data_IF_349816252629
#
_entry.id   IF_349816252629
#
_cell.length_a   1.000
_cell.length_b   1.000
_cell.length_c   1.000
_cell.angle_alpha   90.00
_cell.angle_beta   90.00
_cell.angle_gamma   90.00
#
_symmetry.space_group_name_H-M   'P 1'
#
loop_
_entity.id
_entity.type
_entity.pdbx_description
1 polymer ?
#
# COMPACT_ATOMS: atom_id res chain seq x y z
N UNK A 1 -7.84 -28.27 19.93
CA UNK A 1 -6.50 -26.93 18.91
C UNK A 1 -6.20 -27.90 17.90
N UNK A 2 -5.44 -27.02 16.94
CA UNK A 2 -5.63 -27.38 15.71
C UNK A 2 -4.34 -28.50 15.78
N UNK A 3 -4.00 -29.49 15.07
CA UNK A 3 -2.74 -30.60 15.55
C UNK A 3 -1.29 -29.59 14.59
N UNK A 4 -0.33 -29.65 14.65
CA UNK A 4 1.07 -28.41 15.01
C UNK A 4 1.18 -28.30 13.42
N UNK A 5 1.13 -29.85 12.91
CA UNK A 5 1.70 -30.01 11.22
C UNK A 5 0.47 -29.38 10.36
N UNK A 6 -0.76 -28.93 10.89
CA UNK A 6 -2.01 -28.09 10.17
C UNK A 6 -1.60 -26.30 10.06
N UNK A 7 -1.17 -25.94 11.68
CA UNK A 7 -0.57 -24.78 11.99
C UNK A 7 0.56 -23.94 10.94
N UNK A 8 1.33 -25.01 10.89
CA UNK A 8 2.61 -25.01 10.35
C UNK A 8 2.28 -24.64 8.39
N UNK A 9 1.78 -25.50 7.89
CA UNK A 9 0.95 -25.34 6.71
C UNK A 9 -0.03 -23.95 6.81
N UNK A 10 -0.45 -23.80 7.70
CA UNK A 10 -1.07 -22.82 7.25
C UNK A 10 -0.20 -21.27 7.20
N UNK A 11 0.64 -21.61 8.06
CA UNK A 11 1.60 -20.42 8.70
C UNK A 11 2.68 -20.19 6.71
N UNK A 12 2.63 -21.63 6.39
CA UNK A 12 3.65 -21.46 5.07
C UNK A 12 2.74 -20.70 3.95
N UNK A 13 1.15 -21.56 3.79
CA UNK A 13 0.42 -20.70 3.07
C UNK A 13 0.45 -18.83 2.65
N UNK A 14 0.33 -18.78 4.52
CA UNK A 14 0.25 -17.38 4.53
C UNK A 14 1.20 -16.40 3.93
N UNK A 15 2.26 -16.99 4.40
CA UNK A 15 3.89 -16.03 4.13
C UNK A 15 4.05 -16.38 2.24
N UNK A 16 3.67 -17.19 1.62
CA UNK A 16 3.47 -17.67 0.46
C UNK A 16 2.72 -16.94 -0.42
N UNK A 17 0.99 -16.74 0.17
CA UNK A 17 0.29 -15.19 -0.51
C UNK A 17 1.42 -14.11 0.08
N UNK A 18 1.73 -13.85 0.94
CA UNK A 18 2.32 -11.84 1.26
C UNK A 18 3.68 -11.97 0.63
N UNK A 19 4.47 -13.17 0.67
CA UNK A 19 5.34 -13.08 -0.40
C UNK A 19 5.26 -12.97 -2.25
N UNK A 20 4.08 -13.38 -2.62
CA UNK A 20 3.35 -13.26 -4.01
C UNK A 20 2.52 -11.83 -4.58
N UNK A 21 2.06 -11.35 -3.15
CA UNK A 21 1.52 -9.79 -3.32
C UNK A 21 1.65 -8.89 -2.86
N UNK A 22 3.08 -8.74 -1.92
CA UNK A 22 3.67 -7.53 -1.41
C UNK A 22 4.73 -7.38 -1.75
N UNK A 23 5.15 -5.92 -1.74
CA UNK A 23 6.54 -5.74 -2.17
C UNK A 23 7.58 -5.92 -0.76
N UNK A 24 7.45 -7.30 -0.34
CA UNK A 24 8.77 -7.81 0.73
C UNK A 24 10.06 -7.17 0.16
N UNK A 25 10.70 -6.61 0.78
CA UNK A 25 12.37 -6.23 0.84
C UNK A 25 12.57 -4.51 0.36
N UNK A 26 11.59 -3.93 -0.26
CA UNK A 26 11.63 -2.80 -0.32
C UNK A 26 10.95 -2.27 1.19
N UNK A 27 11.72 -0.47 1.19
CA UNK A 27 11.42 0.56 2.41
C UNK A 27 9.85 0.96 2.02
N UNK A 28 9.02 0.14 2.90
CA UNK A 28 7.42 0.75 2.88
C UNK A 28 7.01 0.91 4.16
N UNK A 29 5.69 1.37 4.32
CA UNK A 29 5.52 1.27 5.92
C UNK A 29 4.01 0.72 6.39
N UNK A 30 3.70 -0.68 5.17
CA UNK A 30 2.33 -1.28 4.95
C UNK A 30 1.55 -0.72 3.83
N UNK A 31 0.48 -1.01 4.32
CA UNK A 31 -1.08 -0.11 3.34
C UNK A 31 -1.08 1.58 3.59
N UNK A 32 -0.87 2.16 2.98
CA UNK A 32 -1.19 3.92 3.44
C UNK A 32 -2.93 4.06 3.37
N UNK A 33 -3.34 3.51 3.11
CA UNK A 33 -5.04 4.18 3.13
C UNK A 33 -5.71 2.30 3.90
N UNK A 34 -6.95 3.02 4.47
CA UNK A 34 -7.60 1.58 4.96
C UNK A 34 -9.04 1.45 3.61
N UNK A 35 -9.34 0.37 3.87
CA UNK A 35 -10.36 0.25 2.51
C UNK A 35 -11.56 0.71 2.74
N UNK A 36 -12.26 1.67 2.29
CA UNK A 36 -13.52 1.86 1.87
C UNK A 36 -14.90 0.62 2.57
N UNK A 37 -16.25 0.89 2.42
CA UNK A 37 -16.62 0.08 3.04
C UNK A 37 -17.27 -0.46 1.40
N UNK A 38 -17.43 -2.09 1.57
CA UNK A 38 -17.43 -2.93 0.39
C UNK A 38 -16.49 -2.40 -0.92
N UNK A 39 -15.38 -1.96 -0.70
CA UNK A 39 -14.57 -2.04 -1.88
C UNK A 39 -12.50 -1.68 -1.13
N UNK A 40 -11.78 -1.78 -2.09
CA UNK A 40 -10.51 -1.91 -2.11
C UNK A 40 -9.59 -0.63 -2.60
N UNK A 41 -9.20 -0.19 -1.50
CA UNK A 41 -8.42 1.25 -2.23
C UNK A 41 -7.00 1.22 -2.91
N UNK A 42 -6.19 -0.56 -2.67
CA UNK A 42 -5.17 -0.83 -3.19
C UNK A 42 -6.13 -1.12 -4.71
N UNK A 43 -7.29 -1.90 -4.85
CA UNK A 43 -8.27 -2.01 -6.48
C UNK A 43 -7.88 -0.11 -6.91
N UNK A 44 -8.92 0.34 -6.29
CA UNK A 44 -9.00 1.63 -7.10
C UNK A 44 -8.11 2.63 -7.32
N UNK A 45 -6.88 2.17 -6.74
CA UNK A 45 -5.49 2.90 -6.87
C UNK A 45 -4.95 2.26 -8.54
N UNK A 46 -5.02 0.62 -8.39
CA UNK A 46 -4.58 -0.02 -9.55
C UNK A 46 -5.47 0.08 -10.93
N UNK A 47 -6.39 0.46 -10.75
CA UNK A 47 -7.75 0.41 -11.93
C UNK A 47 -7.70 2.50 -12.54
N UNK A 48 -6.70 3.46 -11.36
CA UNK A 48 -6.45 4.56 -12.10
C UNK A 48 -4.65 4.61 -12.53
N UNK A 49 -4.43 2.85 -12.72
CA UNK A 49 -3.09 3.13 -13.25
C UNK A 49 -1.98 3.76 -12.62
N UNK A 50 -2.10 3.90 -11.40
CA UNK A 50 -1.08 4.47 -10.42
C UNK A 50 0.48 4.16 -9.70
N UNK A 51 -0.05 2.62 -10.25
CA UNK A 51 1.46 2.09 -9.85
C UNK A 51 2.50 2.81 -10.76
N UNK A 52 3.76 2.85 -9.88
CA UNK A 52 4.77 3.50 -10.62
C UNK A 52 4.92 4.57 -10.51
N UNK A 53 3.49 5.53 -10.41
CA UNK A 53 3.95 7.23 -9.91
C UNK A 53 4.91 7.52 -8.69
N UNK A 54 5.80 8.43 -9.09
CA UNK A 54 6.48 9.20 -8.33
C UNK A 54 6.62 10.26 -8.17
N UNK A 55 7.29 10.84 -6.59
CA UNK A 55 7.63 11.93 -6.03
C UNK A 55 8.59 11.68 -5.65
N UNK A 56 9.72 12.33 -6.31
CA UNK A 56 11.01 12.21 -6.14
C UNK A 56 11.69 10.59 -6.30
N UNK A 57 12.02 10.25 -5.05
CA UNK A 57 12.43 8.64 -5.11
C UNK A 57 11.06 8.05 -4.18
N UNK A 58 10.02 8.90 -3.53
CA UNK A 58 8.72 8.08 -3.63
C UNK A 58 7.92 7.43 -4.47
N UNK A 59 7.61 6.09 -4.34
CA UNK A 59 6.91 5.71 -5.45
C UNK A 59 5.32 4.38 -4.77
N UNK A 60 4.84 4.53 -5.68
CA UNK A 60 3.95 3.64 -5.69
C UNK A 60 4.27 2.36 -5.91
N UNK A 61 3.93 1.06 -5.16
CA UNK A 61 4.78 0.04 -5.56
C UNK A 61 3.97 -0.03 -6.78
N UNK A 62 4.95 -1.03 -7.89
CA UNK A 62 4.17 -2.12 -8.73
C UNK A 62 3.34 -3.59 -8.92
N UNK A 63 3.88 -3.81 -7.29
CA UNK A 63 3.35 -5.05 -7.40
C UNK A 63 1.85 -4.53 -5.86
N UNK A 64 1.93 -3.66 -5.04
CA UNK A 64 0.54 -3.52 -4.42
C UNK A 64 0.40 -2.46 -4.29
N UNK A 65 -0.49 -1.76 -4.98
CA UNK A 65 -0.59 -0.23 -5.35
C UNK A 65 -1.58 0.32 -4.18
N UNK A 66 -1.46 0.36 -2.77
CA UNK A 66 -2.01 0.64 -1.53
C UNK A 66 -0.78 0.41 -0.58
N UNK A 67 0.38 0.25 -0.94
CA UNK A 67 1.76 0.29 -0.65
C UNK A 67 2.51 1.27 -1.66
N UNK A 68 3.12 2.03 -0.97
CA UNK A 68 4.33 3.21 -0.88
C UNK A 68 5.68 2.82 -0.63
N UNK A 69 6.38 2.94 -1.61
CA UNK A 69 7.70 2.38 -1.40
C UNK A 69 9.01 3.56 -1.58
N UNK A 70 9.33 3.78 -0.48
CA UNK A 70 10.83 4.65 -0.55
C UNK A 70 11.83 4.00 -1.64
N UNK A 71 12.03 4.33 -3.01
CA UNK A 71 13.14 3.52 -4.02
C UNK A 71 14.61 3.82 -3.89
N UNK A 72 14.88 4.94 -2.71
CA UNK A 72 15.84 5.41 -2.81
C UNK A 72 16.43 6.09 -1.49
N UNK A 73 16.00 7.77 -1.69
CA UNK A 73 16.33 8.45 -0.69
C UNK A 73 14.91 9.56 -0.37
N UNK A 74 13.72 8.95 -0.53
CA UNK A 74 12.73 9.36 -0.43
C UNK A 74 12.49 10.53 0.80
N UNK A 75 12.47 11.72 1.15
CA UNK A 75 11.69 12.42 2.16
C UNK A 75 10.32 11.97 2.58
N UNK A 76 10.11 12.96 4.03
CA UNK A 76 8.64 12.59 4.52
C UNK A 76 8.15 13.39 3.53
N UNK A 77 8.58 14.87 2.93
CA UNK A 77 7.63 15.49 2.15
C UNK A 77 7.20 14.98 0.86
N UNK A 78 8.35 14.24 0.30
CA UNK A 78 7.62 13.22 -1.16
C UNK A 78 6.91 12.13 -1.02
N UNK A 79 7.15 11.29 0.05
CA UNK A 79 5.75 10.17 0.69
C UNK A 79 4.59 11.34 0.86
N UNK A 80 4.46 11.98 1.81
CA UNK A 80 3.36 13.10 1.88
C UNK A 80 2.75 13.92 0.71
N UNK A 81 3.35 13.90 -0.32
CA UNK A 81 2.91 14.46 -1.39
C UNK A 81 2.33 13.61 -2.71
N UNK A 82 3.27 12.26 -2.60
CA UNK A 82 2.46 11.50 -3.35
C UNK A 82 1.25 10.58 -2.89
N UNK A 83 0.96 10.49 -1.24
CA UNK A 83 -0.29 10.15 -0.48
C UNK A 83 -1.50 11.22 -0.87
N UNK A 84 -0.67 12.32 -1.05
CA UNK A 84 -1.96 13.63 -1.32
C UNK A 84 -2.32 13.52 -2.38
N UNK A 85 -1.50 13.32 -3.55
CA UNK A 85 -1.92 13.18 -4.97
C UNK A 85 -2.39 12.03 -5.69
N UNK A 86 -2.42 10.77 -4.78
CA UNK A 86 -3.02 9.15 -4.97
C UNK A 86 -4.33 9.64 -4.25
N UNK A 87 -4.71 9.95 -3.05
CA UNK A 87 -5.90 10.11 -2.57
C UNK A 87 -6.72 11.44 -3.23
N UNK A 88 -5.99 12.30 -3.90
CA UNK A 88 -7.70 13.62 -5.13
C UNK A 88 -7.20 12.73 -6.15
N UNK A 89 -6.70 11.69 -6.67
CA UNK A 89 -7.03 11.45 -7.64
C UNK A 89 -8.35 10.15 -7.48
N UNK A 90 -8.05 9.48 -6.44
CA UNK A 90 -9.10 8.52 -6.02
C UNK A 90 -10.59 9.24 -5.80
N UNK A 91 -10.32 10.42 -5.04
CA UNK A 91 -11.43 10.98 -4.80
C UNK A 91 -12.16 11.46 -6.09
N UNK A 92 -11.27 12.38 -7.07
CA UNK A 92 -11.74 13.55 -8.64
C UNK A 92 -12.78 11.81 -8.62
N UNK A 93 -12.34 10.43 -8.87
CA UNK A 93 -12.29 9.47 -9.96
C UNK A 93 -13.76 8.78 -9.24
N UNK A 94 -13.49 8.55 -8.56
CA UNK A 94 -14.36 7.47 -7.63
C UNK A 94 -15.45 8.37 -6.47
N UNK A 95 -15.15 9.21 -6.20
CA UNK A 95 -15.69 10.24 -5.36
C UNK A 95 -15.65 9.78 -4.03
N UNK A 96 -14.64 8.97 -3.52
CA UNK A 96 -14.19 8.62 -2.36
C UNK A 96 -13.05 8.85 -1.33
N UNK A 97 -12.94 9.56 -0.69
CA UNK A 97 -12.47 10.16 0.66
C UNK A 97 -11.35 8.61 0.75
N UNK A 98 -10.46 8.35 0.63
CA UNK A 98 -9.32 7.25 1.33
C UNK A 98 -8.81 8.16 2.37
N UNK A 99 -9.03 7.47 3.83
CA UNK A 99 -8.50 7.19 4.75
C UNK A 99 -6.93 6.97 5.13
N UNK A 100 -5.86 7.66 6.03
CA UNK A 100 -4.80 7.01 5.97
C UNK A 100 -5.14 5.75 7.12
N UNK A 101 -4.48 5.21 7.21
CA UNK A 101 -3.78 3.92 7.49
C UNK A 101 -3.04 3.85 8.53
N UNK A 102 -1.74 4.97 7.99
CA UNK A 102 -0.50 4.73 8.46
C UNK A 102 -0.42 5.60 9.06
N UNK A 103 -0.20 6.24 10.43
CA UNK A 103 -0.32 7.37 11.30
C UNK A 103 1.02 8.06 10.96
N UNK A 104 0.74 9.74 10.58
CA UNK A 104 1.97 10.40 10.30
C UNK A 104 2.08 11.54 11.82
N UNK A 105 3.40 11.42 11.97
CA UNK A 105 4.20 11.78 13.26
C UNK A 105 4.61 13.09 12.55
N UNK A 106 4.24 14.35 12.87
CA UNK A 106 4.83 15.76 12.86
C UNK A 106 5.78 16.26 14.07
N UNK A 107 6.93 16.21 13.34
CA UNK A 107 7.95 16.40 14.41
C UNK A 107 7.91 18.08 14.76
#
# INVERSE_FOLDING_TARGET
SKPFKEILQGIRICNEKRRSSQPLGQKSAGCIFKNPLGASAGRMIDELGLKRLSVGDAKVSDRHANFFVNAGRASAKDMLTLISEVRGRVENAFGVQLENEVVVWNA
#
